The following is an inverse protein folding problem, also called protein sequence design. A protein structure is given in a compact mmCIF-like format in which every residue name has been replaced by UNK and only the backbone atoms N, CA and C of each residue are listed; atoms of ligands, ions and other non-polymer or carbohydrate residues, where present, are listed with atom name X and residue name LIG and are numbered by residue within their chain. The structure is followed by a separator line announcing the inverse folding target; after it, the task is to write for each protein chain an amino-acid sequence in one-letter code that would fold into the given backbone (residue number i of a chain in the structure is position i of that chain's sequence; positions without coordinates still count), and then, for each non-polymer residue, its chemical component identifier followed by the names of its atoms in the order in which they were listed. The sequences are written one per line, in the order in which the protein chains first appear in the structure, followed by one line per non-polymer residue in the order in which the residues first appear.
data_IF_114779898863
#
_entry.id   IF_114779898863
#
_cell.length_a   1.000
_cell.length_b   1.000
_cell.length_c   1.000
_cell.angle_alpha   90.00
_cell.angle_beta   90.00
_cell.angle_gamma   90.00
#
_symmetry.space_group_name_H-M   'P 1'
#
loop_
_entity.id
_entity.type
_entity.pdbx_description
1 polymer ?
#
# COMPACT_ATOMS: atom_id res chain seq x y z
N UNK A 1 -5.49 36.54 28.06
CA UNK A 1 -5.12 37.18 26.33
C UNK A 1 -3.84 36.77 25.91
N UNK A 2 -2.79 36.67 26.99
CA UNK A 2 -1.61 36.05 26.35
C UNK A 2 -1.13 34.54 26.56
N UNK A 3 -2.15 33.72 27.21
CA UNK A 3 -2.58 32.67 26.82
C UNK A 3 -3.14 31.60 25.78
N UNK A 4 -4.07 32.43 25.14
CA UNK A 4 -4.67 31.83 24.01
C UNK A 4 -3.80 32.60 22.13
N UNK A 5 -2.68 33.39 22.62
CA UNK A 5 -1.78 33.42 21.35
C UNK A 5 -0.67 32.28 21.82
N UNK A 6 -0.08 32.07 23.17
CA UNK A 6 0.75 31.11 23.49
C UNK A 6 -0.08 29.66 22.74
N UNK A 7 -1.00 29.08 23.25
CA UNK A 7 -1.95 28.31 22.55
C UNK A 7 -2.31 28.40 21.31
N UNK A 8 -2.50 28.90 20.63
CA UNK A 8 -2.56 28.91 19.10
C UNK A 8 -1.15 28.88 18.49
N UNK A 9 0.14 29.73 18.76
CA UNK A 9 1.11 29.30 18.53
C UNK A 9 1.48 28.12 18.87
N UNK A 10 1.37 27.44 19.58
CA UNK A 10 2.32 25.97 19.83
C UNK A 10 1.01 24.71 18.51
N UNK A 11 -0.07 25.17 18.37
CA UNK A 11 -1.19 24.79 17.11
C UNK A 11 -0.52 24.67 16.45
N UNK A 12 -0.10 26.03 15.90
CA UNK A 12 0.53 25.81 14.59
C UNK A 12 1.28 25.73 14.66
N UNK A 13 3.18 26.02 15.07
CA UNK A 13 3.79 24.90 15.06
C UNK A 13 3.55 23.55 15.32
N UNK A 14 3.06 22.96 16.08
CA UNK A 14 2.72 21.76 15.82
C UNK A 14 2.35 20.99 14.49
N UNK A 15 0.83 21.84 13.93
CA UNK A 15 0.72 21.48 12.84
C UNK A 15 1.97 21.79 11.64
N UNK A 16 2.49 22.52 11.37
CA UNK A 16 3.70 22.68 10.95
C UNK A 16 4.70 21.88 10.77
N UNK A 17 5.26 21.06 12.07
CA UNK A 17 5.81 19.83 12.37
C UNK A 17 5.60 19.16 11.70
N UNK A 18 4.26 18.84 11.99
CA UNK A 18 3.77 17.29 11.61
C UNK A 18 3.24 17.71 9.69
N UNK A 19 3.00 18.63 9.41
CA UNK A 19 3.42 18.76 8.01
C UNK A 19 4.96 18.32 7.02
N UNK A 20 5.28 19.44 7.87
CA UNK A 20 7.18 19.13 7.16
C UNK A 20 7.57 17.57 7.41
N UNK A 21 7.05 16.91 8.90
CA UNK A 21 7.16 15.64 8.57
C UNK A 21 6.68 14.75 7.92
N UNK A 22 5.42 14.76 7.65
CA UNK A 22 4.83 14.46 6.47
C UNK A 22 5.07 14.89 4.92
N UNK A 23 6.28 15.66 5.12
CA UNK A 23 7.02 15.67 3.60
C UNK A 23 8.44 15.94 3.94
N UNK A 24 9.05 15.22 4.43
CA UNK A 24 10.12 15.03 4.70
C UNK A 24 10.79 13.92 4.21
N UNK A 25 10.22 13.42 2.93
CA UNK A 25 11.28 12.40 2.07
C UNK A 25 11.05 13.59 1.03
N UNK A 26 10.13 14.23 0.52
CA UNK A 26 10.05 15.96 -0.28
C UNK A 26 10.93 16.35 -0.24
N UNK A 27 11.01 16.59 1.42
CA UNK A 27 12.22 17.93 1.82
C UNK A 27 13.76 17.22 2.17
N UNK A 28 13.51 16.06 2.62
CA UNK A 28 15.06 15.68 1.80
C UNK A 28 15.59 15.52 0.89
N UNK A 29 14.83 15.34 -0.04
CA UNK A 29 15.41 15.40 -1.16
C UNK A 29 15.56 16.92 -2.03
N UNK A 30 14.70 18.08 -2.00
CA UNK A 30 14.74 19.06 -1.91
C UNK A 30 16.03 19.14 -1.17
N UNK A 31 16.04 19.09 -0.03
CA UNK A 31 17.82 19.43 0.67
C UNK A 31 18.65 18.71 0.53
N UNK A 32 18.79 17.58 -0.08
CA UNK A 32 20.07 16.73 -0.97
C UNK A 32 19.97 17.68 -2.47
N UNK A 33 19.03 18.35 -2.92
CA UNK A 33 19.29 18.74 -4.24
C UNK A 33 19.75 20.41 -3.85
N UNK A 34 19.55 20.90 -3.40
CA UNK A 34 19.72 22.31 -2.79
C UNK A 34 21.32 22.37 -2.08
N UNK A 35 21.40 21.08 -1.47
CA UNK A 35 22.90 21.24 -0.19
C UNK A 35 23.86 20.89 -1.47
N UNK A 36 23.82 20.40 -2.45
CA UNK A 36 24.32 19.40 -3.19
C UNK A 36 25.11 20.72 -4.54
N UNK A 37 23.94 22.02 -4.90
CA UNK A 37 23.98 22.64 -5.74
C UNK A 37 24.35 24.14 -5.18
N UNK A 38 24.86 23.83 -3.84
CA UNK A 38 25.36 25.37 -2.74
C UNK A 38 26.94 24.46 -2.78
N UNK A 39 27.06 23.49 -2.06
CA UNK A 39 28.38 22.41 -2.70
C UNK A 39 29.08 23.14 -3.70
N UNK A 40 28.55 22.52 -4.59
CA UNK A 40 29.35 22.31 -6.28
C UNK A 40 29.52 23.91 -6.73
N UNK A 41 28.67 24.90 -6.18
CA UNK A 41 29.20 26.28 -6.30
C UNK A 41 29.65 26.66 -5.71
N UNK A 42 30.21 26.19 -4.16
CA UNK A 42 31.31 26.47 -3.21
C UNK A 42 32.73 26.10 -3.78
N UNK A 43 33.02 24.75 -4.74
CA UNK A 43 34.26 24.17 -5.59
C UNK A 43 34.19 24.63 -6.83
N UNK A 44 33.29 24.84 -7.58
CA UNK A 44 33.37 24.71 -9.45
C UNK A 44 32.85 26.11 -9.47
N UNK A 45 32.20 27.12 -9.04
CA UNK A 45 31.86 28.14 -9.40
C UNK A 45 30.32 27.78 -9.51
N UNK A 46 29.47 28.98 -9.96
CA UNK A 46 28.48 29.08 -10.65
C UNK A 46 27.49 27.78 -11.73
N UNK A 47 28.39 27.76 -12.26
CA UNK A 47 28.10 27.03 -13.23
C UNK A 47 27.72 25.85 -12.77
N UNK A 48 28.80 24.81 -11.56
CA UNK A 48 28.64 23.82 -10.48
C UNK A 48 27.03 23.89 -9.85
N UNK A 49 26.10 24.70 -9.53
CA UNK A 49 25.61 25.04 -9.02
C UNK A 49 24.37 24.53 -9.51
N UNK A 50 24.51 24.30 -10.55
CA UNK A 50 22.91 23.91 -11.71
C UNK A 50 23.43 22.43 -12.13
N UNK A 51 25.17 22.16 -12.60
CA UNK A 51 25.27 21.38 -13.20
C UNK A 51 24.98 19.98 -12.10
N UNK A 52 25.55 20.18 -11.40
CA UNK A 52 26.26 18.92 -10.02
C UNK A 52 24.15 18.25 -9.72
N UNK A 53 23.52 19.17 -9.50
CA UNK A 53 21.73 18.31 -9.17
C UNK A 53 21.50 18.19 -10.36
N UNK A 54 21.48 18.31 -11.80
CA UNK A 54 21.30 17.74 -12.84
C UNK A 54 21.80 16.86 -13.43
N UNK A 55 23.14 16.62 -13.04
CA UNK A 55 23.68 15.44 -12.98
C UNK A 55 23.56 14.21 -12.20
N UNK A 56 22.77 14.69 -10.84
CA UNK A 56 22.60 13.66 -9.81
C UNK A 56 20.72 13.32 -10.52
N UNK A 57 19.86 14.03 -11.00
CA UNK A 57 18.72 13.63 -11.36
C UNK A 57 19.10 13.00 -12.57
N UNK A 58 19.61 13.21 -13.25
CA UNK A 58 19.97 12.36 -14.53
C UNK A 58 20.17 10.95 -14.09
N UNK A 59 21.24 11.10 -13.13
CA UNK A 59 21.62 9.36 -12.87
C UNK A 59 20.27 8.85 -11.91
N UNK A 60 19.63 9.34 -11.70
CA UNK A 60 18.49 8.86 -10.87
C UNK A 60 17.64 8.63 -11.92
N UNK A 61 17.13 9.34 -13.22
CA UNK A 61 16.05 8.84 -13.81
C UNK A 61 16.87 7.72 -14.87
N UNK A 62 17.99 7.89 -15.30
CA UNK A 62 19.09 6.66 -15.83
C UNK A 62 18.55 5.12 -15.37
N UNK A 63 18.96 5.28 -14.01
CA UNK A 63 18.93 4.17 -13.00
C UNK A 63 17.66 3.53 -12.50
N UNK A 64 17.05 2.54 -13.11
CA UNK A 64 16.01 2.06 -12.83
C UNK A 64 15.15 1.64 -11.55
N UNK A 65 16.63 0.88 -10.91
CA UNK A 65 16.65 0.15 -9.23
C UNK A 65 16.25 2.01 -8.42
N UNK A 66 16.98 2.59 -8.66
CA UNK A 66 17.11 4.08 -7.99
C UNK A 66 15.74 4.99 -8.05
N UNK A 67 14.94 5.25 -9.35
CA UNK A 67 14.13 5.53 -9.79
C UNK A 67 13.23 4.90 -8.99
N UNK A 68 12.91 3.60 -9.17
CA UNK A 68 11.96 2.74 -8.42
C UNK A 68 11.60 2.72 -6.83
N UNK A 69 12.77 2.83 -6.24
CA UNK A 69 13.72 3.07 -4.83
C UNK A 69 12.35 4.18 -4.43
N UNK A 70 12.79 5.54 -5.25
CA UNK A 70 12.52 6.90 -5.03
C UNK A 70 11.21 7.02 -5.02
N UNK A 71 10.41 6.39 -5.77
CA UNK A 71 9.23 6.83 -6.39
C UNK A 71 8.50 6.07 -5.29
N UNK A 72 8.33 4.28 -5.42
CA UNK A 72 7.93 3.65 -4.04
C UNK A 72 7.84 4.75 -3.05
N UNK A 73 9.00 5.41 -2.21
CA UNK A 73 8.90 6.28 -1.34
C UNK A 73 8.26 7.04 -1.63
N UNK A 74 8.03 7.37 -1.77
CA UNK A 74 7.21 9.03 -2.63
C UNK A 74 5.69 8.66 -2.58
N UNK A 75 5.08 7.10 -3.36
CA UNK A 75 3.66 6.85 -3.16
C UNK A 75 3.90 6.66 -2.24
N UNK A 76 4.53 6.06 -1.13
CA UNK A 76 3.75 5.94 0.23
C UNK A 76 3.66 6.87 1.47
N UNK A 77 4.37 8.00 0.88
CA UNK A 77 4.36 9.10 1.82
C UNK A 77 3.19 9.93 1.26
N UNK A 78 2.83 9.90 -0.13
CA UNK A 78 1.60 10.35 -0.52
C UNK A 78 0.36 9.56 -0.10
N UNK A 79 0.22 8.58 -0.47
CA UNK A 79 -0.69 7.39 0.24
C UNK A 79 -0.87 7.94 1.92
N UNK A 80 0.12 7.76 2.58
CA UNK A 80 -0.16 8.51 4.13
C UNK A 80 -0.98 9.64 4.37
N UNK A 81 -0.53 10.28 3.64
CA UNK A 81 -1.12 11.89 3.29
C UNK A 81 -2.38 11.65 2.82
N UNK A 82 -2.81 11.35 2.42
CA UNK A 82 -4.21 10.95 1.28
C UNK A 82 -5.05 10.11 2.32
N UNK A 83 -4.68 9.23 2.85
CA UNK A 83 -5.40 8.42 4.25
C UNK A 83 -5.68 9.10 4.78
N UNK A 84 -5.00 10.15 5.92
CA UNK A 84 -5.31 10.61 6.74
C UNK A 84 -6.17 12.16 6.35
N UNK A 85 -6.19 12.24 4.99
CA UNK A 85 -6.99 13.19 4.73
C UNK A 85 -8.77 12.42 4.43
N UNK A 86 -8.69 11.30 3.74
CA UNK A 86 -9.60 10.36 3.31
C UNK A 86 -10.78 10.25 5.13
N UNK A 87 -10.18 10.06 5.68
CA UNK A 87 -10.24 9.37 7.09
C UNK A 87 -11.12 10.24 7.60
N UNK A 88 -10.47 11.84 7.48
CA UNK A 88 -11.24 12.95 8.03
C UNK A 88 -12.33 13.58 7.15
N UNK A 89 -12.71 13.06 5.73
CA UNK A 89 -13.39 13.41 4.90
C UNK A 89 -15.02 12.08 5.22
N UNK A 90 -14.37 10.75 5.44
CA UNK A 90 -15.30 9.66 6.28
C UNK A 90 -16.66 10.47 7.65
N UNK A 91 -15.77 11.20 7.92
CA UNK A 91 -16.47 11.78 9.57
C UNK A 91 -16.71 10.59 10.18
N UNK A 92 -16.18 9.87 10.74
CA UNK A 92 -16.23 8.80 11.39
C UNK A 92 -16.13 9.18 12.71
N UNK A 93 -17.32 9.03 13.55
CA UNK A 93 -17.36 9.80 15.05
C UNK A 93 -16.06 9.47 16.01
N UNK A 94 -16.14 8.08 16.18
CA UNK A 94 -14.95 7.41 17.11
C UNK A 94 -13.35 8.07 16.56
N UNK A 95 -12.83 8.18 15.44
CA UNK A 95 -11.96 8.30 14.71
C UNK A 95 -11.57 10.22 14.45
N UNK A 96 -12.77 10.75 14.92
CA UNK A 96 -12.24 12.56 14.53
C UNK A 96 -11.33 13.11 15.03
N UNK A 97 -10.66 12.64 16.42
CA UNK A 97 -9.91 13.09 17.09
C UNK A 97 -8.44 12.52 17.12
N UNK A 98 -8.30 11.30 16.57
CA UNK A 98 -7.43 10.30 16.69
C UNK A 98 -7.40 9.20 15.13
N UNK A 99 -6.26 9.59 14.22
CA UNK A 99 -6.40 8.89 13.14
C UNK A 99 -5.91 7.71 13.28
N UNK A 100 -6.11 6.42 13.01
CA UNK A 100 -5.42 4.84 12.94
C UNK A 100 -4.43 5.33 12.09
N UNK A 101 -2.83 5.41 12.80
CA UNK A 101 -1.28 5.48 12.20
C UNK A 101 -1.30 3.93 11.26
N UNK A 102 -0.62 4.51 9.99
CA UNK A 102 -0.22 3.14 9.01
C UNK A 102 1.37 2.76 9.94
N UNK A 103 1.62 1.78 10.00
CA UNK A 103 2.80 1.02 10.50
C UNK A 103 3.50 0.46 9.41
N UNK A 104 2.63 -0.31 8.97
CA UNK A 104 3.74 -1.42 7.76
C UNK A 104 2.92 -1.28 6.20
N UNK A 105 3.90 -0.69 5.15
CA UNK A 105 3.06 -0.64 4.08
C UNK A 105 3.74 -1.53 2.87
N UNK A 106 3.55 -2.59 2.15
CA UNK A 106 3.93 -3.29 1.15
C UNK A 106 3.50 -2.78 -0.33
N UNK A 107 3.77 -2.45 -0.96
CA UNK A 107 3.70 -3.02 -2.56
C UNK A 107 2.89 -4.27 -3.02
N UNK A 108 1.57 -4.26 -3.64
CA UNK A 108 1.28 -5.21 -4.02
C UNK A 108 0.64 -5.43 -5.98
N UNK A 109 0.30 -6.09 -6.08
CA UNK A 109 0.42 -6.44 -7.73
C UNK A 109 -0.72 -5.05 -8.19
N UNK A 110 -2.18 -5.28 -7.13
CA UNK A 110 -3.51 -4.05 -7.06
C UNK A 110 -3.44 -3.37 -6.99
N UNK A 111 -1.92 -2.59 -5.90
CA UNK A 111 -2.15 -1.43 -5.47
C UNK A 111 -1.37 -1.44 -4.17
N UNK A 112 -1.79 -1.45 -2.69
CA UNK A 112 -1.13 -1.51 -1.96
C UNK A 112 -1.66 -2.22 -0.36
N UNK A 113 -0.86 -2.51 0.56
CA UNK A 113 -1.54 -3.62 1.57
C UNK A 113 -0.54 -2.61 2.94
N UNK A 114 -1.42 -2.81 3.62
CA UNK A 114 -0.82 -2.00 4.85
C UNK A 114 -1.33 -2.15 6.33
N UNK A 115 -0.58 -1.95 7.43
CA UNK A 115 -1.20 -2.84 8.08
C UNK A 115 -1.72 -0.70 9.50
N UNK A 116 -3.03 -1.17 9.86
CA UNK A 116 -3.22 0.30 11.04
C UNK A 116 -3.69 -0.36 11.89
N UNK A 117 -3.18 0.96 13.17
CA UNK A 117 -3.90 0.66 14.57
C UNK A 117 -5.20 1.16 14.77
N UNK A 118 -6.35 0.60 14.99
CA UNK A 118 -6.98 1.56 15.57
C UNK A 118 -7.11 2.12 16.93
N UNK A 119 -7.66 3.84 16.91
CA UNK A 119 -7.77 4.13 18.04
C UNK A 119 -8.38 3.28 19.25
N UNK A 120 -8.58 3.76 20.86
CA UNK A 120 -9.01 3.31 21.75
C UNK A 120 -10.41 3.89 21.54
N UNK A 121 -11.82 3.50 21.48
CA UNK A 121 -12.78 4.07 21.40
C UNK A 121 -13.81 3.55 19.89
N UNK A 122 -12.52 2.85 19.48
CA UNK A 122 -12.96 2.78 17.54
C UNK A 122 -13.10 1.18 17.18
N UNK A 123 -13.73 0.98 16.26
CA UNK A 123 -13.00 -0.61 16.03
C UNK A 123 -13.27 -0.83 14.52
N UNK A 124 -12.77 -1.95 14.30
CA UNK A 124 -12.54 -2.10 12.40
C UNK A 124 -13.93 -2.61 11.92
N UNK A 125 -15.17 -2.85 12.33
CA UNK A 125 -16.33 -2.97 11.91
C UNK A 125 -16.87 -1.84 11.42
N UNK A 126 -16.18 -0.70 12.09
CA UNK A 126 -17.21 1.08 11.49
C UNK A 126 -15.86 1.35 10.45
N UNK A 127 -14.48 1.11 10.80
CA UNK A 127 -14.26 1.67 9.73
C UNK A 127 -14.61 0.90 8.09
N UNK A 128 -14.67 -0.38 8.25
CA UNK A 128 -15.35 -1.32 7.20
C UNK A 128 -16.41 -0.78 6.80
N UNK A 129 -17.67 -0.46 7.50
CA UNK A 129 -18.61 0.31 7.03
C UNK A 129 -18.74 1.72 6.64
N UNK A 130 -16.98 2.19 6.45
CA UNK A 130 -17.08 3.60 5.89
C UNK A 130 -15.71 3.11 4.78
N UNK A 131 -15.81 2.13 4.60
CA UNK A 131 -14.44 1.93 3.09
C UNK A 131 -15.11 2.60 2.31
N UNK A 132 -16.83 2.47 1.63
CA UNK A 132 -16.59 3.06 0.15
C UNK A 132 -16.47 4.38 0.45
N UNK A 133 -17.17 5.08 1.15
CA UNK A 133 -16.80 6.78 1.32
C UNK A 133 -14.84 7.14 1.51
N UNK A 134 -14.09 6.38 2.13
CA UNK A 134 -12.69 6.35 1.78
C UNK A 134 -12.64 6.11 0.51
N UNK A 135 -13.15 4.93 -0.25
CA UNK A 135 -12.42 4.46 -1.58
C UNK A 135 -12.65 5.62 -2.54
N UNK A 136 -13.90 5.85 -2.46
CA UNK A 136 -14.20 7.70 -3.12
C UNK A 136 -13.20 8.60 -3.00
N UNK A 137 -13.11 8.69 -1.68
CA UNK A 137 -12.45 10.04 -1.68
C UNK A 137 -11.14 9.91 -1.92
N UNK A 138 -10.32 8.99 -2.34
CA UNK A 138 -8.99 8.20 -2.32
C UNK A 138 -9.27 7.72 -4.37
N UNK A 139 -10.00 7.89 -4.38
CA UNK A 139 -10.03 7.61 -5.90
C UNK A 139 -9.72 6.15 -6.73
N UNK A 140 -10.27 5.04 -5.98
CA UNK A 140 -9.61 4.07 -5.96
C UNK A 140 -10.76 3.13 -5.91
N UNK A 141 -10.50 1.73 -6.49
CA UNK A 141 -11.18 0.64 -6.91
C UNK A 141 -12.20 0.30 -5.94
N UNK A 142 -11.28 -0.21 -4.86
CA UNK A 142 -12.18 -0.64 -4.25
C UNK A 142 -10.94 -0.87 -2.85
N UNK A 143 -11.58 -0.72 -1.49
CA UNK A 143 -10.76 -0.48 0.10
C UNK A 143 -11.22 -1.54 1.08
N UNK A 144 -10.40 -2.43 1.24
CA UNK A 144 -10.52 -3.80 2.16
C UNK A 144 -10.46 -3.85 3.26
N UNK A 145 -11.16 -3.86 4.63
CA UNK A 145 -10.35 -3.54 6.00
C UNK A 145 -10.71 -5.12 6.34
N UNK A 146 -9.86 -5.92 7.15
CA UNK A 146 -9.48 -6.84 7.41
C UNK A 146 -9.83 -6.90 8.81
N UNK A 147 -9.87 -7.46 10.22
CA UNK A 147 -9.36 -7.21 11.04
C UNK A 147 -8.14 -8.39 11.38
N UNK A 148 -6.97 -8.08 12.18
CA UNK A 148 -6.43 -9.21 12.24
C UNK A 148 -6.87 -10.47 13.16
N UNK A 149 -6.00 -11.44 13.28
CA UNK A 149 -6.90 -12.23 13.99
C UNK A 149 -6.08 -12.63 15.56
N UNK A 150 -5.02 -12.34 15.44
CA UNK A 150 -3.64 -11.55 16.42
C UNK A 150 -4.29 -10.89 17.18
N UNK A 151 -5.06 -9.65 16.99
CA UNK A 151 -5.23 -8.41 17.72
C UNK A 151 -6.27 -7.56 17.00
N UNK A 152 -7.35 -7.73 17.95
CA UNK A 152 -8.20 -6.24 17.90
C UNK A 152 -8.14 -5.34 17.44
N UNK A 153 -7.22 -4.94 17.72
CA UNK A 153 -6.81 -3.48 17.57
C UNK A 153 -6.17 -2.94 16.24
N UNK A 154 -5.71 -3.90 15.72
CA UNK A 154 -4.98 -4.11 14.48
C UNK A 154 -6.16 -4.39 13.27
N UNK A 155 -6.05 -3.87 12.10
CA UNK A 155 -6.27 -4.13 10.94
C UNK A 155 -5.48 -4.06 9.80
N UNK A 156 -5.67 -4.88 9.06
CA UNK A 156 -5.82 -4.95 7.56
C UNK A 156 -6.16 -4.19 6.40
N UNK A 157 -5.71 -3.03 5.56
CA UNK A 157 -6.31 -2.04 4.76
C UNK A 157 -5.50 -2.41 3.48
N UNK A 158 -6.02 -3.26 2.78
CA UNK A 158 -6.10 -3.67 0.88
C UNK A 158 -6.40 -2.38 0.03
N UNK A 159 -6.11 -1.33 -0.33
CA UNK A 159 -6.03 -0.45 -1.43
C UNK A 159 -6.21 -0.72 -2.76
N UNK A 160 -6.92 -1.44 -3.44
CA UNK A 160 -7.03 -2.14 -5.02
C UNK A 160 -7.48 -0.82 -5.33
N UNK A 161 -6.33 -0.45 -6.68
CA UNK A 161 -6.39 0.79 -7.79
C UNK A 161 -6.45 0.27 -9.32
N UNK A 162 -5.88 -1.21 -9.05
CA UNK A 162 -6.31 -1.67 -10.77
C UNK A 162 -6.69 -3.49 -10.00
N UNK A 163 -7.28 -4.12 -10.85
CA UNK A 163 -7.23 -5.39 -10.73
C UNK A 163 -5.99 -5.96 -10.85
N UNK A 164 -5.44 -6.54 -9.95
CA UNK A 164 -4.46 -7.62 -9.87
C UNK A 164 -4.33 -8.30 -11.00
N UNK A 165 -5.38 -9.41 -11.25
CA UNK A 165 -5.73 -10.35 -12.69
C UNK A 165 -6.26 -10.07 -13.50
N UNK A 166 -6.47 -8.73 -13.89
CA UNK A 166 -7.15 -8.45 -15.60
C UNK A 166 -5.83 -7.96 -16.36
N UNK A 167 -4.79 -7.49 -16.08
CA UNK A 167 -3.73 -7.25 -16.56
C UNK A 167 -2.58 -8.35 -16.68
N UNK A 168 -1.91 -9.16 -17.27
CA UNK A 168 -1.11 -10.21 -17.39
C UNK A 168 -1.52 -10.95 -18.41
N UNK A 169 -0.65 -11.76 -19.33
CA UNK A 169 -0.17 -13.19 -19.52
C UNK A 169 -0.96 -14.04 -18.65
N UNK A 170 -1.86 -14.96 -19.37
CA UNK A 170 -2.36 -16.20 -18.53
C UNK A 170 -1.02 -16.82 -17.35
N UNK A 171 -1.42 -16.54 -16.28
CA UNK A 171 -0.67 -17.41 -15.63
C UNK A 171 -0.49 -18.75 -15.64
N UNK A 172 0.57 -19.24 -15.67
CA UNK A 172 0.67 -20.49 -15.95
C UNK A 172 0.31 -21.22 -14.43
N UNK A 173 -0.08 -22.27 -14.91
CA UNK A 173 -0.39 -23.23 -13.72
C UNK A 173 1.36 -23.65 -13.04
N UNK A 174 1.01 -23.60 -11.56
CA UNK A 174 2.82 -24.30 -11.28
C UNK A 174 2.93 -25.73 -11.61
N UNK A 175 2.19 -26.53 -11.36
CA UNK A 175 2.21 -27.64 -12.03
C UNK A 175 2.60 -28.52 -13.03
N UNK A 176 1.92 -27.34 -14.33
CA UNK A 176 1.39 -27.94 -15.09
C UNK A 176 2.50 -28.74 -16.17
N UNK A 177 4.00 -28.89 -15.30
CA UNK A 177 5.18 -29.44 -16.34
C UNK A 177 5.91 -30.02 -15.28
N UNK A 178 4.85 -30.54 -13.82
CA UNK A 178 5.43 -31.47 -12.56
C UNK A 178 5.51 -32.87 -13.63
N UNK A 179 6.41 -33.41 -13.19
CA UNK A 179 6.54 -34.96 -13.34
C UNK A 179 5.57 -36.13 -12.36
N UNK A 180 4.92 -35.23 -11.17
CA UNK A 180 4.48 -36.05 -10.46
C UNK A 180 3.71 -34.99 -9.41
N UNK A 181 2.54 -34.92 -9.50
CA UNK A 181 1.71 -33.72 -8.43
C UNK A 181 1.14 -34.83 -7.28
N UNK A 182 0.68 -34.27 -5.84
CA UNK A 182 0.44 -34.89 -5.28
C UNK A 182 -0.78 -34.61 -4.20
N UNK A 183 -1.59 -34.94 -3.65
CA UNK A 183 -2.87 -34.44 -3.48
C UNK A 183 -3.01 -33.75 -1.38
N UNK A 184 -1.66 -34.77 -1.42
CA UNK A 184 -0.87 -34.42 -0.02
C UNK A 184 -0.70 -33.52 0.16
N UNK A 185 -0.16 -32.54 -0.60
CA UNK A 185 0.23 -31.08 -0.57
C UNK A 185 -0.41 -30.14 -1.32
N UNK A 186 0.22 -28.99 -0.84
CA UNK A 186 -1.00 -27.56 -1.15
C UNK A 186 -1.06 -27.89 -2.81
N UNK A 187 -2.06 -27.63 -3.12
CA UNK A 187 -2.50 -27.35 -4.87
C UNK A 187 -2.36 -26.17 -4.77
N UNK A 188 -1.98 -25.58 -6.09
CA UNK A 188 -2.08 -24.22 -6.18
C UNK A 188 -2.87 -24.01 -7.35
N UNK A 189 -4.67 -23.14 -6.99
CA UNK A 189 -5.54 -22.95 -7.54
C UNK A 189 -5.62 -21.91 -7.90
N UNK A 190 -4.42 -20.65 -7.94
CA UNK A 190 -4.61 -19.48 -8.59
C UNK A 190 -3.38 -18.28 -7.76
N UNK A 191 -3.68 -17.05 -7.99
CA UNK A 191 -2.73 -16.22 -7.36
C UNK A 191 -3.83 -14.79 -6.48
N UNK A 192 -3.19 -14.68 -5.22
CA UNK A 192 -3.61 -13.66 -4.62
C UNK A 192 -3.14 -12.23 -5.06
N UNK A 193 -4.09 -11.46 -4.48
CA UNK A 193 -3.80 -10.13 -4.95
C UNK A 193 -2.09 -9.37 -4.43
N UNK A 194 -1.82 -9.97 -3.11
CA UNK A 194 -0.15 -10.03 -2.77
C UNK A 194 0.72 -10.64 -4.02
N UNK A 195 0.40 -11.29 -5.46
CA UNK A 195 1.24 -11.92 -5.98
C UNK A 195 1.49 -13.58 -5.63
N UNK A 196 1.10 -14.07 -4.33
CA UNK A 196 1.59 -15.09 -3.90
C UNK A 196 0.86 -16.12 -4.38
N UNK A 197 1.24 -17.46 -4.42
CA UNK A 197 0.10 -18.53 -4.85
C UNK A 197 -0.95 -19.03 -3.90
N UNK A 198 -2.16 -18.62 -4.16
CA UNK A 198 -3.63 -19.49 -3.45
C UNK A 198 -3.26 -20.49 -3.43
N UNK A 199 -3.61 -21.55 -2.11
CA UNK A 199 -3.36 -23.25 -2.20
C UNK A 199 -4.12 -23.71 -2.05
N UNK A 200 -4.85 -24.81 -1.73
CA UNK A 200 -5.66 -25.77 -1.18
C UNK A 200 -5.38 -27.55 -1.00
N UNK A 201 -5.66 -27.28 0.34
CA UNK A 201 -5.49 -28.74 0.76
C UNK A 201 -6.68 -29.26 0.77
N UNK A 202 -6.63 -30.60 0.23
CA UNK A 202 -7.86 -31.62 0.35
C UNK A 202 -7.25 -32.80 1.42
N UNK A 203 -6.48 -33.17 1.90
CA UNK A 203 -6.63 -34.25 3.01
C UNK A 203 -7.58 -33.81 4.19
N UNK A 204 -8.35 -34.74 3.88
CA UNK A 204 -9.50 -34.93 5.35
C UNK A 204 -10.38 -33.36 5.22
N UNK A 205 -10.29 -33.06 4.06
CA UNK A 205 -11.29 -31.76 4.01
C UNK A 205 -12.25 -31.55 2.82
N UNK A 206 -13.49 -31.13 3.32
CA UNK A 206 -14.34 -31.00 1.23
C UNK A 206 -14.04 -29.50 0.93
N UNK A 207 -14.43 -29.58 -0.06
CA UNK A 207 -14.31 -28.42 -1.10
C UNK A 207 -15.55 -27.43 -1.66
N UNK A 208 -16.18 -26.57 -0.92
CA UNK A 208 -17.58 -26.02 -2.02
C UNK A 208 -16.66 -24.86 -2.87
N UNK A 209 -17.45 -24.92 -3.74
CA UNK A 209 -16.90 -24.07 -4.93
C UNK A 209 -18.21 -23.34 -5.33
N UNK A 210 -18.06 -21.63 -5.39
CA UNK A 210 -19.26 -21.23 -5.79
C UNK A 210 -18.68 -19.78 -6.88
N UNK A 211 -20.09 -19.86 -7.34
CA UNK A 211 -19.08 -18.55 -8.36
C UNK A 211 -20.62 -18.13 -9.70
N UNK A 212 -20.29 -16.97 -10.00
CA UNK A 212 -21.59 -16.64 -11.17
C UNK A 212 -21.23 -17.66 -12.64
N UNK A 213 -21.89 -17.82 -13.19
CA UNK A 213 -21.54 -18.15 -14.57
C UNK A 213 -20.75 -17.71 -15.03
N UNK A 214 -20.09 -18.44 -16.22
CA UNK A 214 -18.78 -17.63 -16.65
C UNK A 214 -17.02 -17.60 -15.26
N UNK A 215 -17.28 -17.95 -13.89
CA UNK A 215 -16.43 -17.07 -12.96
C UNK A 215 -15.29 -17.65 -12.82
N UNK A 216 -14.78 -18.84 -13.99
CA UNK A 216 -13.81 -19.97 -13.48
C UNK A 216 -14.35 -20.96 -12.84
N UNK A 217 -15.17 -21.38 -12.13
CA UNK A 217 -15.49 -22.44 -11.21
C UNK A 217 -15.19 -23.74 -11.37
N UNK A 218 -15.78 -23.98 -12.84
CA UNK A 218 -15.64 -25.43 -13.24
C UNK A 218 -13.75 -25.37 -14.05
N UNK A 219 -13.24 -24.30 -14.30
CA UNK A 219 -11.36 -24.34 -14.53
C UNK A 219 -10.99 -24.60 -12.98
N UNK A 220 -11.02 -23.87 -12.43
CA UNK A 220 -10.68 -24.26 -10.70
C UNK A 220 -10.64 -25.63 -10.33
N UNK A 221 -11.82 -26.56 -10.88
CA UNK A 221 -12.20 -28.01 -10.42
C UNK A 221 -11.28 -28.72 -11.34
N UNK A 222 -11.14 -28.17 -12.34
CA UNK A 222 -10.26 -28.63 -13.49
C UNK A 222 -8.71 -28.98 -12.77
N UNK A 223 -8.58 -27.89 -12.54
CA UNK A 223 -6.67 -27.99 -11.49
C UNK A 223 -6.74 -29.33 -10.27
N UNK A 224 -7.80 -29.05 -9.72
CA UNK A 224 -7.93 -30.05 -8.88
C UNK A 224 -7.70 -31.29 -9.06
N UNK A 225 -8.66 -31.76 -10.15
CA UNK A 225 -8.58 -33.46 -10.88
C UNK A 225 -7.14 -33.34 -12.16
N UNK A 226 -6.73 -32.63 -12.10
CA UNK A 226 -5.55 -32.37 -12.70
C UNK A 226 -4.25 -32.83 -12.09
N UNK A 227 -4.40 -32.37 -10.53
CA UNK A 227 -3.17 -32.79 -9.67
C UNK A 227 -3.70 -34.10 -9.00
N UNK A 228 -5.18 -34.71 -9.36
CA UNK A 228 -5.49 -35.65 -8.92
C UNK A 228 -5.38 -37.35 -9.65
N UNK A 229 -4.82 -36.81 -11.11
CA UNK A 229 -4.35 -37.44 -12.45
C UNK A 229 -3.42 -38.04 -12.26
#
# INVERSE_FOLDING_TARGET
MRSHEEDVAEAIIEAVFRSLWAFRVELILVGTFGGLGLLANHLLGTQGAWLAPAVVVALVLAVPPLRRFIGRRLRHARLRRQWRRALRSARIPSLEDRIPAVRRMKDTPAGQRFEIRVPRGSSVPELAQASEVIAAALHIRELRVRRSPDNASRAEVVVARRDPLAVGPPLPWPEIGADRACLWQPIPVGVGEDGQAVTVQLPERNLLLGGEPGAGKSVALSLLVATAA
#
